data_IF_611281676850
#
_entry.id   IF_611281676850
#
_cell.length_a   1.000
_cell.length_b   1.000
_cell.length_c   1.000
_cell.angle_alpha   90.00
_cell.angle_beta   90.00
_cell.angle_gamma   90.00
#
_symmetry.space_group_name_H-M   'P 1'
#
loop_
_entity.id
_entity.type
_entity.pdbx_description
1 polymer ?
#
# COMPACT_ATOMS: atom_id res chain seq x y z
N UNK A 1 -31.54 1.04 -18.30
CA UNK A 1 -30.31 1.53 -17.31
C UNK A 1 -31.08 2.62 -16.49
N UNK A 2 -31.71 1.75 -15.47
CA UNK A 2 -32.97 2.83 -14.59
C UNK A 2 -31.79 3.28 -13.89
N UNK A 3 -30.52 3.58 -13.18
CA UNK A 3 -29.84 4.21 -12.28
C UNK A 3 -28.74 5.30 -12.63
N UNK A 4 -28.76 5.22 -14.28
CA UNK A 4 -27.65 5.95 -14.97
C UNK A 4 -27.28 7.65 -13.89
N UNK A 5 -28.15 8.01 -13.50
CA UNK A 5 -28.30 9.53 -13.28
C UNK A 5 -27.37 9.60 -11.80
N UNK A 6 -28.34 8.74 -10.74
CA UNK A 6 -28.17 8.21 -9.94
C UNK A 6 -26.28 7.86 -9.64
N UNK A 7 -25.90 6.70 -10.45
CA UNK A 7 -24.53 6.39 -10.91
C UNK A 7 -23.58 7.62 -11.03
N UNK A 8 -23.92 8.51 -12.30
CA UNK A 8 -22.94 9.42 -12.52
C UNK A 8 -23.21 10.64 -11.60
N UNK A 9 -23.92 10.94 -11.06
CA UNK A 9 -23.71 11.62 -9.51
C UNK A 9 -23.30 11.39 -7.76
N UNK A 10 -22.42 10.31 -8.63
CA UNK A 10 -22.20 9.71 -6.83
C UNK A 10 -23.06 9.23 -5.53
N UNK A 11 -24.48 9.13 -6.36
CA UNK A 11 -25.57 9.21 -5.01
C UNK A 11 -26.10 7.59 -5.01
N UNK A 12 -25.77 6.83 -6.31
CA UNK A 12 -26.21 5.66 -5.83
C UNK A 12 -25.33 4.43 -4.91
N UNK A 13 -25.75 4.44 -3.95
CA UNK A 13 -25.02 3.48 -2.69
C UNK A 13 -25.20 2.09 -2.44
N UNK A 14 -25.46 1.10 -3.63
CA UNK A 14 -26.35 -0.42 -3.72
C UNK A 14 -24.79 -0.55 -4.73
N UNK A 15 -25.05 -1.75 -4.69
CA UNK A 15 -24.30 -2.95 -5.86
C UNK A 15 -25.17 -3.08 -7.35
N UNK A 16 -24.18 -2.97 -7.87
CA UNK A 16 -25.00 -2.81 -9.42
C UNK A 16 -26.02 -3.76 -9.91
N UNK A 17 -25.91 -4.77 -9.38
CA UNK A 17 -26.65 -6.07 -9.08
C UNK A 17 -28.09 -5.90 -8.34
N UNK A 18 -28.15 -5.15 -7.34
CA UNK A 18 -29.52 -4.90 -6.22
C UNK A 18 -30.77 -4.90 -7.37
N UNK A 19 -31.65 -5.65 -6.61
CA UNK A 19 -33.12 -5.73 -7.22
C UNK A 19 -32.58 -6.50 -8.67
N UNK A 20 -32.07 -6.85 -9.20
CA UNK A 20 -31.83 -7.35 -10.40
C UNK A 20 -31.98 -9.02 -10.35
N UNK A 21 -32.02 -9.67 -11.36
CA UNK A 21 -31.67 -11.38 -11.54
C UNK A 21 -30.44 -12.03 -11.12
N UNK A 22 -29.62 -10.54 -11.37
CA UNK A 22 -28.15 -10.96 -11.21
C UNK A 22 -27.79 -11.14 -9.79
N UNK A 23 -28.43 -10.28 -8.67
CA UNK A 23 -27.85 -10.31 -7.66
C UNK A 23 -28.08 -11.62 -6.48
N UNK A 24 -29.07 -12.56 -6.94
CA UNK A 24 -28.75 -13.86 -6.09
C UNK A 24 -28.02 -14.82 -6.56
N UNK A 25 -27.20 -14.71 -7.86
CA UNK A 25 -26.13 -15.02 -8.71
C UNK A 25 -24.78 -14.98 -8.10
N UNK A 26 -24.90 -13.24 -8.08
CA UNK A 26 -23.45 -12.80 -7.83
C UNK A 26 -23.48 -12.83 -6.09
N UNK A 27 -24.21 -12.97 -4.90
CA UNK A 27 -24.20 -13.15 -3.69
C UNK A 27 -23.96 -15.19 -3.97
N UNK A 28 -24.62 -15.79 -4.43
CA UNK A 28 -24.07 -17.18 -4.72
C UNK A 28 -22.58 -17.53 -5.39
N UNK A 29 -22.48 -16.95 -6.18
CA UNK A 29 -20.86 -16.74 -6.68
C UNK A 29 -20.02 -16.63 -5.46
N UNK A 30 -19.96 -15.11 -4.93
CA UNK A 30 -19.44 -14.28 -3.79
C UNK A 30 -19.03 -15.68 -2.68
N UNK A 31 -20.43 -16.76 -2.41
CA UNK A 31 -20.17 -17.38 -1.33
C UNK A 31 -19.26 -18.70 -1.57
N UNK A 32 -19.57 -18.90 -2.62
CA UNK A 32 -18.77 -20.22 -2.97
C UNK A 32 -17.32 -19.92 -3.14
N UNK A 33 -16.96 -18.45 -3.66
CA UNK A 33 -15.47 -18.06 -3.71
C UNK A 33 -15.00 -18.46 -2.63
N UNK A 34 -15.76 -17.96 -1.34
CA UNK A 34 -15.18 -17.41 0.34
C UNK A 34 -14.57 -18.40 0.33
N UNK A 35 -15.36 -19.80 0.55
CA UNK A 35 -15.63 -20.57 1.19
C UNK A 35 -14.69 -21.75 0.44
N UNK A 36 -14.45 -21.48 -0.82
CA UNK A 36 -13.25 -23.00 -1.12
C UNK A 36 -12.49 -22.46 -2.07
N UNK A 37 -12.60 -20.54 -1.89
CA UNK A 37 -10.87 -20.14 -2.37
C UNK A 37 -10.50 -19.07 -1.75
N UNK A 38 -10.94 -17.94 -1.22
CA UNK A 38 -10.38 -17.06 -0.21
C UNK A 38 -10.45 -18.10 1.31
N UNK A 39 -10.78 -18.77 1.62
CA UNK A 39 -10.42 -19.05 2.80
C UNK A 39 -9.94 -20.68 2.84
N UNK A 40 -9.09 -20.96 2.07
CA UNK A 40 -8.31 -21.85 1.93
C UNK A 40 -7.14 -21.88 2.22
N UNK A 41 -6.57 -22.66 2.70
CA UNK A 41 -5.13 -22.85 3.37
C UNK A 41 -3.92 -22.24 2.51
N UNK A 42 -4.25 -22.30 1.43
CA UNK A 42 -2.70 -21.67 0.10
C UNK A 42 -3.28 -19.93 0.45
N UNK A 43 -4.12 -19.63 0.64
CA UNK A 43 -4.24 -18.66 0.10
C UNK A 43 -3.97 -17.99 2.19
N UNK A 44 -4.22 -18.47 3.18
CA UNK A 44 -4.03 -18.03 4.54
C UNK A 44 -2.49 -18.04 4.73
N UNK A 45 -1.83 -19.08 3.88
CA UNK A 45 -0.07 -18.99 3.67
C UNK A 45 0.18 -17.57 3.15
N UNK A 46 -0.60 -17.10 1.95
CA UNK A 46 -0.26 -15.81 1.31
C UNK A 46 0.00 -14.96 1.85
N UNK A 47 -1.23 -14.79 2.64
CA UNK A 47 -1.63 -13.70 3.37
C UNK A 47 -0.54 -13.60 4.63
N UNK A 48 -0.36 -14.43 5.39
CA UNK A 48 0.91 -14.28 6.11
C UNK A 48 2.02 -14.10 6.15
N UNK A 49 2.74 -14.85 4.62
CA UNK A 49 3.36 -14.19 4.48
C UNK A 49 3.94 -12.38 3.82
N UNK A 50 2.67 -12.10 3.46
CA UNK A 50 2.99 -11.06 2.59
C UNK A 50 2.61 -10.25 3.75
N UNK A 51 2.39 -9.91 4.99
CA UNK A 51 1.68 -9.42 6.24
C UNK A 51 3.26 -9.34 6.62
N UNK A 52 4.13 -10.41 6.58
CA UNK A 52 6.08 -10.18 7.33
C UNK A 52 6.59 -8.99 6.51
N UNK A 53 6.19 -9.76 5.02
CA UNK A 53 6.99 -8.83 4.08
C UNK A 53 6.56 -6.79 4.18
N UNK A 54 5.36 -7.12 4.39
CA UNK A 54 4.87 -5.28 4.36
C UNK A 54 5.50 -5.09 5.88
N UNK A 55 5.11 -5.57 6.89
CA UNK A 55 5.37 -5.07 8.06
C UNK A 55 7.15 -4.81 7.85
N UNK A 56 7.95 -5.60 7.83
CA UNK A 56 9.04 -5.79 7.47
C UNK A 56 9.28 -4.24 6.80
N UNK A 57 9.34 -4.36 5.59
CA UNK A 57 9.35 -3.19 4.68
C UNK A 57 9.13 -1.60 5.53
N UNK A 58 7.61 -1.58 5.87
CA UNK A 58 7.14 -0.64 6.60
C UNK A 58 8.29 -0.04 7.78
N UNK A 59 8.38 -0.92 8.37
CA UNK A 59 9.24 -0.62 9.47
C UNK A 59 10.46 0.47 9.28
N UNK A 60 11.15 -0.72 8.11
CA UNK A 60 12.78 -0.31 7.74
C UNK A 60 12.47 0.93 7.39
N UNK A 61 11.73 1.41 6.62
CA UNK A 61 11.37 2.15 6.01
C UNK A 61 10.77 3.96 6.51
N UNK A 62 10.07 3.48 7.26
CA UNK A 62 9.63 4.78 8.49
C UNK A 62 10.90 4.92 9.43
N UNK A 63 11.61 3.98 10.08
CA UNK A 63 13.01 4.17 10.45
C UNK A 63 14.12 5.23 9.62
N UNK A 64 14.10 4.74 8.72
CA UNK A 64 14.64 5.77 7.60
C UNK A 64 14.91 6.64 7.14
N UNK A 65 13.05 7.56 7.14
CA UNK A 65 12.30 8.89 6.66
C UNK A 65 12.32 9.38 7.93
N UNK A 66 12.30 8.87 9.02
CA UNK A 66 11.65 10.15 10.02
C UNK A 66 13.10 11.20 10.63
N UNK A 67 13.69 10.86 9.96
CA UNK A 67 15.29 12.24 9.78
C UNK A 67 15.32 12.42 8.45
N UNK A 68 15.21 12.41 7.51
CA UNK A 68 14.52 12.56 6.46
C UNK A 68 14.79 13.88 5.74
N UNK A 69 15.58 14.86 5.57
CA UNK A 69 15.44 16.52 5.20
C UNK A 69 14.91 16.97 6.96
N UNK A 70 15.82 16.43 7.73
CA UNK A 70 16.08 17.25 8.98
C UNK A 70 17.73 17.34 9.22
N UNK A 71 17.86 18.01 10.17
CA UNK A 71 19.34 18.96 10.57
C UNK A 71 20.08 17.28 11.24
N UNK A 72 19.10 16.24 11.62
CA UNK A 72 20.17 15.21 12.08
C UNK A 72 20.47 14.62 10.96
N UNK A 73 22.06 14.04 11.30
CA UNK A 73 22.54 13.15 10.56
C UNK A 73 21.96 11.61 10.28
N UNK A 74 21.95 11.27 8.99
CA UNK A 74 21.29 9.51 8.92
C UNK A 74 22.48 8.85 9.04
N UNK A 75 22.33 7.32 9.63
CA UNK A 75 23.40 6.24 10.24
C UNK A 75 23.31 5.84 8.33
N UNK A 76 24.53 5.14 8.13
CA UNK A 76 25.00 4.44 7.06
C UNK A 76 23.85 3.91 6.94
N UNK A 77 22.98 2.88 7.25
CA UNK A 77 22.09 2.19 6.93
C UNK A 77 20.50 2.43 6.41
N UNK A 78 20.41 3.80 7.35
CA UNK A 78 19.17 4.91 6.54
C UNK A 78 19.57 5.11 5.46
N UNK A 79 20.17 5.97 5.42
CA UNK A 79 21.31 6.81 3.67
C UNK A 79 20.89 5.60 3.41
N UNK A 80 21.51 4.12 3.08
CA UNK A 80 21.28 3.21 1.87
C UNK A 80 19.98 2.81 2.11
N UNK A 81 18.84 2.32 2.79
CA UNK A 81 17.40 2.01 2.91
C UNK A 81 16.94 3.24 1.79
N UNK A 82 17.27 4.57 2.46
CA UNK A 82 16.34 5.70 1.60
C UNK A 82 16.52 5.60 0.08
N UNK A 83 18.22 5.10 0.02
CA UNK A 83 18.59 5.02 -1.51
C UNK A 83 17.83 4.01 -2.32
N UNK A 84 16.83 3.14 -2.07
CA UNK A 84 16.24 2.65 -2.82
C UNK A 84 14.30 3.11 -2.92
N UNK A 85 13.95 4.34 -2.39
CA UNK A 85 13.18 5.10 -2.62
C UNK A 85 13.46 5.67 -4.10
N UNK A 86 13.06 5.37 -5.30
CA UNK A 86 12.84 6.30 -6.29
C UNK A 86 13.21 8.01 -6.37
N UNK A 87 13.66 8.34 -7.21
CA UNK A 87 13.99 9.91 -6.98
C UNK A 87 12.41 10.92 -7.24
N UNK A 88 11.68 10.23 -8.05
CA UNK A 88 9.90 10.53 -8.28
C UNK A 88 9.24 10.76 -7.06
N UNK A 89 9.62 9.70 -6.04
CA UNK A 89 8.87 10.29 -4.78
C UNK A 89 9.48 11.05 -3.93
N UNK A 90 10.72 11.12 -4.01
CA UNK A 90 11.67 11.88 -3.29
C UNK A 90 11.50 13.41 -3.60
N UNK A 91 11.33 13.75 -4.97
CA UNK A 91 11.02 15.25 -5.99
C UNK A 91 9.54 15.47 -5.34
N UNK A 92 8.11 14.50 -5.45
CA UNK A 92 7.07 14.91 -4.77
C UNK A 92 6.81 15.09 -3.55
N UNK A 93 7.87 14.55 -2.69
CA UNK A 93 7.90 14.97 -0.99
C UNK A 93 8.61 16.44 -1.46
N UNK A 94 9.56 16.84 -2.02
CA UNK A 94 10.47 17.83 -1.79
C UNK A 94 9.37 19.24 -2.26
N UNK A 95 9.00 19.10 -3.62
CA UNK A 95 8.09 20.22 -3.98
C UNK A 95 6.70 20.24 -2.82
N UNK A 96 6.12 19.23 -1.96
CA UNK A 96 5.14 19.21 -1.22
C UNK A 96 5.29 19.36 0.23
N UNK A 97 6.63 19.74 0.42
CA UNK A 97 7.59 20.33 2.13
C UNK A 97 7.87 21.37 2.03
N UNK A 98 7.98 22.25 0.66
CA UNK A 98 8.06 23.68 0.73
C UNK A 98 7.58 24.49 1.81
N UNK A 99 7.58 25.56 2.16
CA UNK A 99 7.39 26.17 3.27
C UNK A 99 6.33 25.30 4.22
N UNK A 100 6.50 24.35 4.76
CA UNK A 100 5.50 23.35 5.56
C UNK A 100 6.40 23.24 6.97
N UNK A 101 5.56 23.55 8.18
CA UNK A 101 6.25 22.79 9.32
C UNK A 101 6.35 21.40 9.57
N UNK A 102 7.55 21.49 10.43
CA UNK A 102 8.03 20.02 10.45
C UNK A 102 7.45 18.93 10.92
N UNK A 103 5.84 19.41 11.79
CA UNK A 103 4.83 18.48 11.98
C UNK A 103 4.19 18.18 10.46
N UNK A 104 4.36 18.63 9.60
CA UNK A 104 3.51 18.74 8.01
C UNK A 104 4.42 17.56 7.61
N UNK A 105 6.16 18.23 7.73
CA UNK A 105 6.87 17.48 6.90
C UNK A 105 7.01 16.29 7.35
N UNK A 106 6.59 15.67 8.57
CA UNK A 106 6.50 14.39 8.99
C UNK A 106 5.69 13.69 8.40
N UNK A 107 4.53 14.03 8.35
CA UNK A 107 3.19 13.49 7.69
C UNK A 107 3.79 13.35 6.25
N UNK A 108 4.44 13.92 5.77
CA UNK A 108 5.01 13.87 3.88
C UNK A 108 5.61 12.81 4.21
N UNK A 109 6.58 12.77 5.04
CA UNK A 109 8.24 11.76 5.32
C UNK A 109 7.07 10.25 5.33
N UNK A 110 6.31 10.16 6.33
CA UNK A 110 5.15 8.98 6.45
C UNK A 110 4.57 8.66 5.34
N UNK A 111 4.22 9.51 4.33
CA UNK A 111 3.01 9.05 2.94
C UNK A 111 4.23 9.04 2.03
N UNK A 112 5.59 9.22 1.87
CA UNK A 112 6.47 8.97 1.31
C UNK A 112 6.78 7.34 1.24
N UNK A 113 6.74 6.66 1.99
CA UNK A 113 6.70 5.58 2.76
C UNK A 113 5.71 4.90 2.11
N UNK A 114 4.55 4.90 2.63
CA UNK A 114 3.02 4.42 2.48
C UNK A 114 2.88 4.48 0.81
N UNK A 115 3.11 5.49 -0.30
CA UNK A 115 3.26 5.86 -1.11
C UNK A 115 4.14 4.69 -2.06
N UNK A 116 5.24 4.35 -1.43
CA UNK A 116 6.41 3.76 -2.47
C UNK A 116 6.24 2.56 -2.27
N UNK A 117 5.89 1.90 -0.61
CA UNK A 117 5.69 0.90 -0.31
C UNK A 117 3.88 0.13 -1.23
N UNK A 118 3.19 0.90 -1.53
CA UNK A 118 1.65 0.15 -2.05
C UNK A 118 2.22 0.68 -3.64
N UNK A 119 3.05 1.38 -3.95
CA UNK A 119 3.52 1.11 -5.30
C UNK A 119 4.19 -0.34 -5.84
N UNK A 120 4.31 -0.81 -5.22
CA UNK A 120 5.20 -1.99 -5.05
C UNK A 120 4.29 -3.12 -5.97
N UNK A 121 4.86 -3.95 -6.73
CA UNK A 121 4.63 -4.96 -7.36
C UNK A 121 4.85 -6.47 -6.24
N UNK A 122 3.71 -7.11 -5.66
CA UNK A 122 4.30 -8.33 -4.78
C UNK A 122 5.61 -8.83 -4.99
N UNK A 123 6.08 -9.25 -6.28
CA UNK A 123 7.20 -9.82 -6.89
C UNK A 123 8.57 -8.66 -6.12
N UNK A 124 8.25 -7.53 -6.26
CA UNK A 124 9.38 -6.38 -6.35
C UNK A 124 9.26 -6.48 -4.44
N UNK A 125 8.16 -6.28 -3.62
CA UNK A 125 8.39 -6.34 -2.16
C UNK A 125 8.84 -7.36 -1.76
N UNK A 126 9.10 -8.68 -2.19
CA UNK A 126 8.93 -9.99 -1.58
C UNK A 126 10.86 -9.82 -2.25
N UNK A 127 11.08 -9.66 -3.22
CA UNK A 127 12.91 -9.94 -3.84
C UNK A 127 13.76 -8.19 -2.76
N UNK A 128 12.83 -7.57 -2.57
CA UNK A 128 13.43 -6.37 -1.86
C UNK A 128 12.93 -6.68 -0.21
N UNK A 129 12.66 -7.17 0.19
CA UNK A 129 12.75 -8.39 1.60
C UNK A 129 13.57 -9.10 2.19
N UNK A 130 13.81 -10.20 0.62
CA UNK A 130 14.95 -10.86 0.68
C UNK A 130 16.58 -10.31 0.52
N UNK A 131 17.01 -9.34 0.04
CA UNK A 131 17.65 -8.36 -0.57
C UNK A 131 17.59 -8.03 0.77
N UNK A 132 17.38 -7.06 1.69
CA UNK A 132 17.38 -6.82 2.95
C UNK A 132 17.74 -7.43 4.06
N UNK A 133 17.68 -8.82 3.70
CA UNK A 133 17.71 -9.80 4.43
C UNK A 133 18.68 -10.89 4.48
N UNK A 134 19.27 -10.75 3.42
CA UNK A 134 20.58 -11.42 2.72
C UNK A 134 19.69 -13.13 2.08
N UNK A 135 18.53 -12.91 1.98
CA UNK A 135 18.37 -14.36 1.70
C UNK A 135 18.20 -14.70 0.31
N UNK A 136 19.32 -15.26 -0.72
CA UNK A 136 19.52 -15.26 -1.65
C UNK A 136 18.11 -16.72 -2.13
#
# INVERSE_FOLDING_TARGET
MDHYEEIMAGTFQRDLFHGTFGEKLMECLGNIAYRYVFSSREIYRMEVKEAVILDFLMDRMIQAVLYYDTDRELNAIDSRVLSFISDNYKKAYSYQAEGKSEAEKLYLRLLLVTDYVCGMTDSYAKRLYQDMNGII
#
